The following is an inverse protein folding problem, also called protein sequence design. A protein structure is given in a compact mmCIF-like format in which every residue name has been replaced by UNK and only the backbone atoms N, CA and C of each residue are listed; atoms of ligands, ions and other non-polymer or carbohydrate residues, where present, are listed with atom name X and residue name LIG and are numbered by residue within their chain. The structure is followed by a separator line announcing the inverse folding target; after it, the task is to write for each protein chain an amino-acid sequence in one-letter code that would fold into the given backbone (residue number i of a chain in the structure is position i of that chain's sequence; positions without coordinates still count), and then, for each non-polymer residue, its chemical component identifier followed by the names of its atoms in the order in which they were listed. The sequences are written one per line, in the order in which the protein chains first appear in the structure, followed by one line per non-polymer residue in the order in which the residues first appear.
data_IF_296117073284
#
_entry.id   IF_296117073284
#
_cell.length_a   1.000
_cell.length_b   1.000
_cell.length_c   1.000
_cell.angle_alpha   90.00
_cell.angle_beta   90.00
_cell.angle_gamma   90.00
#
_symmetry.space_group_name_H-M   'P 1'
#
loop_
_entity.id
_entity.type
_entity.pdbx_description
1 polymer ?
#
# COMPACT_ATOMS: atom_id res chain seq x y z
N UNK A 1 8.70 49.29 -27.20
CA UNK A 1 9.53 48.79 -26.09
C UNK A 1 9.15 47.86 -24.70
N UNK A 2 7.86 48.50 -23.98
CA UNK A 2 6.92 48.58 -23.21
C UNK A 2 6.61 46.58 -22.99
N UNK A 3 5.87 46.17 -23.92
CA UNK A 3 5.39 45.31 -24.31
C UNK A 3 6.28 44.23 -24.53
N UNK A 4 7.36 44.09 -25.14
CA UNK A 4 8.16 43.35 -24.59
C UNK A 4 9.03 42.71 -24.22
N UNK A 5 9.26 44.33 -22.95
CA UNK A 5 9.88 43.51 -21.79
C UNK A 5 8.99 43.11 -20.61
N UNK A 6 7.70 43.26 -20.99
CA UNK A 6 6.60 42.43 -20.23
C UNK A 6 6.48 40.90 -20.17
N UNK A 7 6.58 40.97 -21.46
CA UNK A 7 6.78 39.90 -22.66
C UNK A 7 8.29 38.33 -21.67
N UNK A 8 9.11 39.53 -21.64
CA UNK A 8 10.52 38.78 -21.47
C UNK A 8 10.26 38.19 -20.14
N UNK A 9 9.95 38.89 -19.26
CA UNK A 9 9.42 38.64 -17.85
C UNK A 9 8.69 37.84 -17.33
N UNK A 10 7.45 37.78 -18.40
CA UNK A 10 6.75 36.35 -18.38
C UNK A 10 7.05 35.14 -18.61
N UNK A 11 7.60 35.38 -20.42
CA UNK A 11 8.62 33.69 -19.96
C UNK A 11 9.36 33.50 -19.22
N UNK A 12 10.08 34.36 -18.38
CA UNK A 12 11.29 34.06 -17.63
C UNK A 12 10.31 33.42 -16.42
N UNK A 13 9.68 34.13 -15.57
CA UNK A 13 8.36 33.65 -15.06
C UNK A 13 7.99 32.01 -15.02
N UNK A 14 7.83 32.16 -16.27
CA UNK A 14 6.86 30.49 -16.75
C UNK A 14 8.46 29.35 -16.54
N UNK A 15 9.72 29.87 -16.82
CA UNK A 15 10.79 28.95 -16.96
C UNK A 15 11.29 28.90 -15.71
N UNK A 16 10.76 29.57 -14.81
CA UNK A 16 11.69 29.19 -13.66
C UNK A 16 10.49 28.37 -12.39
N UNK A 17 9.34 28.54 -12.75
CA UNK A 17 7.83 27.58 -12.34
C UNK A 17 8.70 26.45 -12.78
N UNK A 18 8.56 25.94 -14.36
CA UNK A 18 8.97 25.06 -14.50
C UNK A 18 10.31 24.41 -14.23
N UNK A 19 11.65 24.65 -14.12
CA UNK A 19 12.51 24.49 -13.28
C UNK A 19 12.22 23.86 -11.83
N UNK A 20 11.38 24.76 -11.15
CA UNK A 20 10.81 24.59 -9.81
C UNK A 20 10.23 23.26 -9.43
N UNK A 21 9.57 23.06 -10.43
CA UNK A 21 8.45 21.74 -10.21
C UNK A 21 9.65 21.01 -10.74
N UNK A 22 9.91 20.86 -11.98
CA UNK A 22 10.78 19.37 -12.43
C UNK A 22 11.92 19.28 -10.79
N UNK A 23 12.66 20.45 -10.72
CA UNK A 23 13.53 20.27 -9.16
C UNK A 23 12.77 19.41 -8.08
N UNK A 24 11.96 19.75 -8.21
CA UNK A 24 10.67 19.51 -6.76
C UNK A 24 10.40 17.91 -6.86
N UNK A 25 10.30 17.65 -8.80
CA UNK A 25 9.79 16.19 -8.45
C UNK A 25 11.15 15.76 -8.29
N UNK A 26 11.96 16.03 -8.60
CA UNK A 26 13.56 15.33 -8.06
C UNK A 26 13.67 14.46 -6.97
N UNK A 27 13.73 16.19 -5.85
CA UNK A 27 13.73 15.42 -4.42
C UNK A 27 12.52 15.05 -4.09
N UNK A 28 11.12 14.92 -4.77
CA UNK A 28 9.91 13.84 -4.43
C UNK A 28 10.23 12.61 -4.85
N UNK A 29 10.88 12.29 -5.45
CA UNK A 29 11.74 11.04 -6.44
C UNK A 29 12.48 10.55 -5.43
N UNK A 30 13.74 11.32 -4.86
CA UNK A 30 14.28 10.24 -4.12
C UNK A 30 13.70 10.53 -2.15
N UNK A 31 13.34 10.90 -2.29
CA UNK A 31 12.32 10.57 -0.80
C UNK A 31 11.81 9.43 -1.14
N UNK A 32 10.81 9.61 -2.00
CA UNK A 32 10.46 7.66 -2.12
C UNK A 32 11.18 6.87 -2.30
N UNK A 33 11.97 7.02 -3.49
CA UNK A 33 12.97 5.85 -3.25
C UNK A 33 13.79 5.44 -2.12
N UNK A 34 13.84 5.91 -1.35
CA UNK A 34 14.33 5.96 0.30
C UNK A 34 13.24 5.39 1.09
N UNK A 35 12.25 5.80 1.08
CA UNK A 35 10.76 5.04 1.71
C UNK A 35 10.47 3.56 1.19
N UNK A 36 10.50 3.69 -0.41
CA UNK A 36 10.73 1.89 -1.19
C UNK A 36 12.23 1.04 -0.13
N UNK A 37 13.31 1.56 -0.44
CA UNK A 37 14.23 1.01 0.39
C UNK A 37 13.94 0.68 1.48
N UNK A 38 13.60 1.59 2.62
CA UNK A 38 13.01 1.27 3.89
C UNK A 38 12.32 0.30 4.02
N UNK A 39 11.10 0.24 3.54
CA UNK A 39 10.34 -0.93 3.36
C UNK A 39 10.87 -2.11 2.97
N UNK A 40 11.43 -2.85 1.60
CA UNK A 40 12.11 -3.28 1.50
C UNK A 40 13.23 -3.98 2.31
N UNK A 41 13.97 -3.33 2.95
CA UNK A 41 14.82 -3.31 4.02
C UNK A 41 14.15 -4.41 4.96
N UNK A 42 12.97 -3.23 5.46
CA UNK A 42 11.98 -4.10 6.81
C UNK A 42 11.42 -5.22 6.42
N UNK A 43 11.08 -5.97 4.92
CA UNK A 43 10.31 -7.11 4.76
C UNK A 43 11.22 -7.80 4.73
N UNK A 44 12.22 -7.53 4.43
CA UNK A 44 13.74 -8.68 3.98
C UNK A 44 14.54 -8.74 5.45
N UNK A 45 14.48 -8.34 6.11
CA UNK A 45 15.01 -8.67 7.69
C UNK A 45 14.45 -9.91 8.07
N UNK A 46 15.69 -10.50 9.11
CA UNK A 46 15.10 -11.25 9.87
C UNK A 46 14.07 -11.18 10.79
N UNK A 47 12.81 -12.12 11.04
CA UNK A 47 11.82 -11.87 11.62
C UNK A 47 12.33 -11.50 13.30
N UNK A 48 11.59 -10.65 13.84
CA UNK A 48 11.75 -10.44 15.71
C UNK A 48 10.13 -10.81 16.39
N UNK A 49 10.85 -11.55 17.23
CA UNK A 49 9.57 -12.20 18.28
C UNK A 49 8.78 -10.94 18.42
N UNK A 50 7.69 -11.28 18.42
CA UNK A 50 6.35 -10.30 18.33
C UNK A 50 5.59 -10.74 19.44
N UNK A 51 5.21 -10.08 20.55
CA UNK A 51 4.49 -9.70 22.02
C UNK A 51 3.60 -9.62 21.71
N UNK A 52 2.72 -8.82 20.84
CA UNK A 52 1.90 -7.94 20.44
C UNK A 52 1.79 -6.33 21.05
N UNK A 53 3.00 -6.09 21.18
CA UNK A 53 3.28 -5.11 21.72
C UNK A 53 4.27 -3.72 20.32
N UNK A 54 3.62 -2.77 20.42
CA UNK A 54 4.38 -1.57 19.57
C UNK A 54 4.73 -2.18 18.23
N UNK A 55 3.30 -2.49 17.89
CA UNK A 55 3.07 -2.78 16.23
C UNK A 55 3.96 -1.74 15.32
N UNK A 56 4.85 -1.89 14.11
CA UNK A 56 5.79 -1.26 13.33
C UNK A 56 5.13 -1.67 12.06
N UNK A 57 4.84 -0.78 11.25
CA UNK A 57 4.44 -0.84 9.53
C UNK A 57 5.33 -1.43 9.10
N UNK A 58 5.46 -2.72 8.12
CA UNK A 58 5.69 -3.33 7.29
C UNK A 58 7.41 -4.20 8.35
N UNK A 59 7.08 -4.21 9.29
CA UNK A 59 7.91 -5.35 10.35
C UNK A 59 7.94 -6.45 9.93
N UNK A 60 8.65 -7.58 9.41
CA UNK A 60 8.86 -9.00 9.18
C UNK A 60 8.41 -9.21 11.26
N UNK A 61 7.89 -10.30 11.56
CA UNK A 61 7.98 -10.95 12.95
C UNK A 61 7.14 -12.12 13.02
N UNK A 62 7.72 -13.11 13.57
CA UNK A 62 7.53 -14.29 14.06
C UNK A 62 6.30 -14.45 15.32
N UNK A 63 5.34 -15.41 15.60
CA UNK A 63 5.14 -15.23 17.06
C UNK A 63 3.75 -16.46 17.09
N UNK A 64 3.44 -16.46 18.21
CA UNK A 64 2.85 -17.62 18.02
C UNK A 64 1.08 -17.30 18.36
N UNK A 65 0.36 -18.20 17.57
CA UNK A 65 -0.44 -17.89 17.51
C UNK A 65 -1.83 -18.50 18.74
N UNK A 66 -2.75 -18.40 19.43
CA UNK A 66 -3.78 -18.90 19.83
C UNK A 66 -4.78 -19.04 19.06
N UNK A 67 -4.94 -20.11 18.71
CA UNK A 67 -6.55 -20.42 17.58
C UNK A 67 -7.92 -21.00 17.94
N UNK A 68 -8.39 -20.68 19.69
CA UNK A 68 -9.03 -20.61 20.36
C UNK A 68 -10.56 -19.87 19.96
N UNK A 69 -11.71 -20.70 19.31
CA UNK A 69 -12.65 -19.93 18.89
C UNK A 69 -12.36 -18.85 17.64
N UNK A 70 -11.00 -19.24 16.78
CA UNK A 70 -10.72 -18.38 15.88
C UNK A 70 -12.15 -18.30 14.33
N UNK A 71 -12.36 -17.23 14.69
CA UNK A 71 -13.43 -17.25 13.07
C UNK A 71 -13.03 -16.62 11.50
N UNK A 72 -13.33 -17.43 10.49
CA UNK A 72 -12.69 -16.78 9.63
C UNK A 72 -13.46 -15.95 8.44
N UNK A 73 -12.81 -15.25 8.06
CA UNK A 73 -13.58 -13.50 7.74
C UNK A 73 -12.96 -14.11 5.89
N UNK A 74 -14.09 -13.89 5.45
CA UNK A 74 -13.73 -14.06 3.77
C UNK A 74 -13.51 -12.55 3.49
N UNK A 75 -12.78 -12.08 2.92
CA UNK A 75 -11.87 -10.27 2.56
C UNK A 75 -12.24 -10.51 1.09
N UNK A 76 -13.32 -9.80 0.00
CA UNK A 76 -13.41 -10.03 -1.30
C UNK A 76 -11.88 -9.46 -1.25
N UNK A 77 -11.57 -10.15 -2.83
CA UNK A 77 -9.85 -9.46 -3.19
C UNK A 77 -9.65 -9.99 -4.38
N UNK A 78 -8.57 -9.27 -5.79
CA UNK A 78 -8.37 -9.97 -6.48
C UNK A 78 -6.74 -10.34 -6.26
N UNK A 79 -6.48 -11.51 -7.01
CA UNK A 79 -4.90 -11.95 -7.04
C UNK A 79 -4.48 -11.41 -7.89
N UNK A 80 -2.90 -11.63 -8.09
CA UNK A 80 -1.77 -10.58 -9.05
C UNK A 80 -2.17 -10.69 -10.46
N UNK A 81 -3.35 -11.48 -10.74
CA UNK A 81 -3.69 -11.93 -12.64
C UNK A 81 -5.13 -10.90 -12.41
N UNK A 82 -5.73 -10.36 -11.26
CA UNK A 82 -6.86 -9.47 -11.11
C UNK A 82 -8.16 -10.80 -11.42
N UNK A 83 -8.15 -12.27 -10.78
CA UNK A 83 -8.93 -12.53 -11.16
C UNK A 83 -9.79 -12.77 -9.31
N UNK A 84 -11.01 -12.60 -9.36
CA UNK A 84 -11.64 -12.70 -8.35
C UNK A 84 -12.03 -13.61 -7.27
N UNK A 85 -11.77 -13.66 -5.82
CA UNK A 85 -11.67 -14.33 -4.65
C UNK A 85 -11.86 -13.66 -3.41
N UNK A 86 -10.80 -14.75 -2.60
CA UNK A 86 -11.09 -13.79 -1.41
C UNK A 86 -9.36 -14.22 -0.66
N UNK A 87 -9.40 -12.91 0.54
CA UNK A 87 -8.58 -13.19 0.85
C UNK A 87 -8.78 -13.99 2.84
N UNK A 88 -8.34 -15.06 3.39
CA UNK A 88 -8.69 -15.77 4.30
C UNK A 88 -8.13 -14.87 5.38
N UNK A 89 -8.79 -14.36 6.10
CA UNK A 89 -8.53 -13.54 7.24
C UNK A 89 -9.05 -14.46 8.78
N UNK A 90 -7.67 -14.68 9.63
CA UNK A 90 -8.39 -15.33 10.70
C UNK A 90 -8.30 -14.54 11.59
N UNK A 91 -9.26 -14.34 13.18
CA UNK A 91 -9.10 -13.68 14.21
C UNK A 91 -7.86 -14.73 15.07
N UNK A 92 -7.21 -13.39 15.59
CA UNK A 92 -6.27 -14.61 16.27
C UNK A 92 -6.00 -13.68 17.42
N UNK A 93 -5.09 -14.57 18.72
CA UNK A 93 -4.67 -13.88 19.77
C UNK A 93 -2.78 -13.90 20.02
N UNK A 94 -2.53 -12.55 20.24
CA UNK A 94 -0.90 -12.70 20.61
C UNK A 94 -1.15 -11.93 21.45
N UNK A 95 -0.35 -12.26 22.65
CA UNK A 95 -0.44 -11.61 24.25
C UNK A 95 -1.76 -11.98 24.28
N UNK A 96 -2.13 -10.30 25.13
CA UNK A 96 -3.35 -9.90 25.42
C UNK A 96 -4.00 -9.47 24.66
N UNK A 97 -4.00 -8.99 23.36
CA UNK A 97 -4.27 -8.24 22.25
C UNK A 97 -4.82 -8.96 20.93
N UNK A 98 -6.09 -8.58 20.14
CA UNK A 98 -6.68 -9.23 19.15
C UNK A 98 -6.03 -8.79 17.78
N UNK A 99 -5.66 -9.66 17.06
CA UNK A 99 -5.26 -9.20 15.55
C UNK A 99 -5.46 -9.98 14.90
N UNK A 100 -6.10 -9.48 13.29
CA UNK A 100 -6.25 -10.38 12.41
C UNK A 100 -5.10 -10.87 11.69
N UNK A 101 -4.71 -12.17 11.19
CA UNK A 101 -4.22 -12.86 10.29
C UNK A 101 -4.47 -13.08 8.83
N UNK A 102 -4.20 -12.35 7.47
CA UNK A 102 -4.09 -12.49 6.60
C UNK A 102 -3.87 -13.85 6.05
N UNK A 103 -4.32 -15.06 5.98
CA UNK A 103 -3.10 -15.95 5.39
C UNK A 103 -3.14 -16.28 3.80
N UNK A 104 -3.59 -15.16 3.10
CA UNK A 104 -3.59 -15.07 1.63
C UNK A 104 -4.95 -15.62 1.16
N UNK A 105 -4.58 -15.52 -0.69
CA UNK A 105 -5.84 -15.71 -1.00
C UNK A 105 -6.36 -16.82 -1.45
N UNK A 106 -7.53 -17.28 -1.69
CA UNK A 106 -8.26 -18.19 -2.28
C UNK A 106 -9.07 -18.14 -3.69
N UNK A 107 -9.31 -19.26 -4.01
CA UNK A 107 -10.53 -18.79 -5.61
C UNK A 107 -11.68 -19.00 -4.95
N UNK A 108 -13.06 -18.22 -5.21
CA UNK A 108 -14.28 -18.22 -4.64
C UNK A 108 -14.74 -19.77 -4.60
N UNK A 109 -14.73 -20.53 -5.45
CA UNK A 109 -15.35 -21.97 -4.74
C UNK A 109 -14.59 -22.67 -4.16
N UNK A 110 -13.20 -22.09 -3.44
CA UNK A 110 -13.05 -22.62 -2.49
C UNK A 110 -13.28 -21.98 -0.81
N UNK A 111 -14.50 -21.35 -0.97
CA UNK A 111 -15.18 -20.16 0.29
C UNK A 111 -15.80 -21.76 1.30
N UNK A 112 -15.83 -21.47 2.30
CA UNK A 112 -15.96 -23.09 3.36
C UNK A 112 -15.91 -23.83 3.18
N UNK A 113 -14.45 -24.05 2.70
CA UNK A 113 -13.59 -25.48 3.10
C UNK A 113 -12.83 -24.76 4.10
N UNK A 114 -12.45 -26.33 4.67
CA UNK A 114 -11.54 -25.80 5.68
C UNK A 114 -9.94 -25.78 5.73
N UNK A 115 -10.05 -24.78 6.70
CA UNK A 115 -8.60 -23.79 6.46
C UNK A 115 -7.86 -23.70 7.47
N UNK A 116 -7.29 -25.16 8.71
CA UNK A 116 -6.84 -25.28 9.40
C UNK A 116 -5.19 -24.65 9.69
N UNK A 117 -5.08 -24.38 10.93
CA UNK A 117 -3.77 -23.99 11.40
C UNK A 117 -2.93 -24.95 11.68
N UNK A 118 -2.16 -26.08 11.02
CA UNK A 118 -1.44 -26.79 11.74
C UNK A 118 -0.11 -26.74 12.92
N UNK A 119 0.28 -25.49 12.10
CA UNK A 119 1.83 -24.91 13.86
C UNK A 119 1.14 -23.69 13.57
N UNK A 120 1.18 -23.32 15.24
CA UNK A 120 0.86 -22.55 16.10
C UNK A 120 2.42 -21.42 15.52
N UNK A 121 2.90 -21.67 15.49
CA UNK A 121 4.21 -20.75 15.33
C UNK A 121 4.07 -20.20 13.91
N UNK A 122 4.52 -19.03 13.56
CA UNK A 122 4.09 -18.46 12.25
C UNK A 122 5.14 -17.25 12.40
N UNK A 123 5.24 -16.87 10.84
CA UNK A 123 5.99 -15.81 10.00
C UNK A 123 4.55 -14.87 9.61
N UNK A 124 5.57 -13.39 9.87
CA UNK A 124 4.22 -12.61 9.24
C UNK A 124 4.92 -11.12 8.74
N UNK A 125 4.34 -10.14 8.24
CA UNK A 125 4.28 -8.66 8.14
C UNK A 125 3.23 -8.29 8.49
N UNK A 126 3.58 -7.19 9.45
CA UNK A 126 2.67 -6.38 10.20
C UNK A 126 2.67 -5.34 9.29
N UNK A 127 1.15 -4.93 9.04
CA UNK A 127 0.51 -3.91 8.30
C UNK A 127 -0.57 -2.89 8.81
N UNK A 128 -0.11 -2.03 8.71
CA UNK A 128 -1.32 -1.00 9.19
C UNK A 128 -2.83 -1.01 8.22
N UNK A 129 -3.84 -0.95 9.04
CA UNK A 129 -5.45 -1.27 8.22
C UNK A 129 -5.42 -0.21 7.28
N UNK A 130 -5.51 -0.42 5.96
CA UNK A 130 -5.94 0.90 5.04
C UNK A 130 -6.79 1.74 5.31
N UNK A 131 -6.58 3.03 5.25
CA UNK A 131 -8.17 3.96 5.34
C UNK A 131 -9.29 4.00 4.69
N UNK A 132 -10.72 3.72 5.25
CA UNK A 132 -11.71 3.89 4.47
C UNK A 132 -11.88 4.80 3.03
N UNK A 133 -12.18 3.45 1.95
CA UNK A 133 -12.54 3.84 0.66
C UNK A 133 -13.72 4.06 0.59
N UNK A 134 -14.26 5.24 0.23
CA UNK A 134 -15.82 5.42 -0.16
C UNK A 134 -16.65 4.79 -0.87
N UNK A 135 -15.44 4.04 -1.88
CA UNK A 135 -16.33 3.71 -3.36
C UNK A 135 -16.25 1.67 -2.96
N UNK A 136 -16.06 1.51 -1.84
CA UNK A 136 -16.01 0.23 -1.06
C UNK A 136 -17.55 -0.42 -1.40
N UNK A 137 -18.17 -1.61 -1.72
CA UNK A 137 -19.43 -1.23 -1.32
C UNK A 137 -19.43 -2.27 0.98
N UNK A 138 -21.00 -1.84 0.94
CA UNK A 138 -20.71 -2.56 2.20
C UNK A 138 -20.34 -4.25 2.36
N UNK A 139 -20.40 -4.51 3.80
CA UNK A 139 -19.97 -5.72 3.93
C UNK A 139 -21.11 -6.99 4.10
N UNK A 140 -21.38 -7.86 3.63
CA UNK A 140 -22.44 -8.95 4.09
C UNK A 140 -21.72 -9.68 5.34
N UNK A 141 -22.30 -9.06 6.64
CA UNK A 141 -21.86 -9.47 7.93
C UNK A 141 -22.97 -11.15 7.85
N UNK A 142 -23.90 -11.13 7.75
CA UNK A 142 -25.05 -12.09 7.63
C UNK A 142 -24.34 -13.68 6.75
N UNK A 143 -23.61 -13.27 5.67
CA UNK A 143 -23.34 -14.23 4.61
C UNK A 143 -21.64 -14.45 4.62
N UNK A 144 -21.04 -13.23 5.85
CA UNK A 144 -19.44 -13.55 5.60
C UNK A 144 -18.65 -13.63 4.52
N UNK A 145 -18.95 -12.01 4.07
CA UNK A 145 -18.58 -11.13 2.75
C UNK A 145 -18.39 -10.18 2.75
N UNK A 146 -16.72 -9.83 3.05
CA UNK A 146 -16.47 -8.69 3.01
C UNK A 146 -15.87 -8.00 1.91
N UNK A 147 -15.61 -6.35 2.20
CA UNK A 147 -15.16 -5.94 1.46
C UNK A 147 -14.02 -4.99 2.00
N UNK A 148 -14.14 -4.08 3.61
CA UNK A 148 -13.09 -3.91 4.42
C UNK A 148 -13.39 -4.56 5.63
N UNK A 149 -12.38 -4.07 6.02
CA UNK A 149 -11.86 -4.59 7.90
C UNK A 149 -12.44 -3.55 8.77
N UNK A 150 -13.92 -2.73 8.41
CA UNK A 150 -14.14 -1.52 9.74
C UNK A 150 -14.70 -2.43 10.82
N UNK A 151 -13.71 -1.55 11.56
CA UNK A 151 -13.73 -2.34 13.54
C UNK A 151 -15.12 -2.37 13.82
N UNK A 152 -15.91 -1.47 13.06
CA UNK A 152 -17.44 -1.65 13.60
C UNK A 152 -17.87 -3.07 13.09
N UNK A 153 -17.63 -3.53 11.83
CA UNK A 153 -18.73 -4.63 11.43
C UNK A 153 -17.35 -6.10 12.24
N UNK A 154 -16.17 -5.99 12.40
CA UNK A 154 -15.54 -6.81 13.14
C UNK A 154 -15.77 -6.66 14.68
N UNK A 155 -16.30 -5.99 15.33
CA UNK A 155 -16.85 -5.58 16.53
C UNK A 155 -18.32 -6.79 16.71
N UNK A 156 -19.27 -6.18 15.59
CA UNK A 156 -20.89 -6.98 15.11
C UNK A 156 -20.53 -8.29 14.87
N UNK A 157 -19.64 -8.54 14.23
CA UNK A 157 -19.15 -10.28 13.85
C UNK A 157 -17.90 -11.07 14.74
N UNK A 158 -17.38 -10.56 15.62
CA UNK A 158 -16.41 -11.36 16.26
C UNK A 158 -17.10 -11.09 18.35
N UNK A 159 -17.52 -9.68 18.43
CA UNK A 159 -17.51 -9.81 19.64
C UNK A 159 -16.33 -8.76 20.25
N UNK A 160 -15.43 -8.84 19.55
CA UNK A 160 -13.91 -8.34 19.80
C UNK A 160 -13.52 -6.86 18.75
N UNK A 161 -12.68 -6.17 19.77
CA UNK A 161 -11.93 -5.07 19.15
C UNK A 161 -10.68 -5.43 18.44
N UNK A 162 -10.47 -4.99 17.40
CA UNK A 162 -8.54 -5.18 17.20
C UNK A 162 -7.51 -4.51 17.22
N UNK A 163 -6.34 -4.98 16.89
CA UNK A 163 -5.20 -4.24 17.10
C UNK A 163 -5.78 -3.15 15.41
N UNK A 164 -5.33 -2.21 14.87
CA UNK A 164 -5.06 -1.18 13.73
C UNK A 164 -4.10 -1.89 12.89
N UNK A 165 -3.58 -2.83 13.32
CA UNK A 165 -2.43 -3.59 12.53
C UNK A 165 -3.16 -5.41 12.05
N UNK A 166 -2.99 -5.44 10.67
CA UNK A 166 -3.30 -6.96 9.90
C UNK A 166 -1.71 -7.48 10.13
N UNK A 167 -1.53 -8.44 10.07
CA UNK A 167 -0.45 -9.52 9.97
C UNK A 167 -0.66 -10.44 8.69
N UNK A 168 0.46 -9.84 7.59
CA UNK A 168 0.63 -10.92 6.22
C UNK A 168 0.78 -12.14 6.65
N UNK A 169 0.81 -13.30 6.70
CA UNK A 169 1.54 -14.71 6.30
C UNK A 169 2.39 -14.43 5.35
N UNK A 170 3.61 -14.54 5.45
CA UNK A 170 4.72 -14.83 4.24
C UNK A 170 5.08 -16.33 3.92
N UNK A 171 4.38 -17.26 4.99
CA UNK A 171 4.92 -18.89 4.38
C UNK A 171 4.36 -19.16 2.87
N UNK A 172 5.19 -19.08 1.67
CA UNK A 172 4.69 -19.90 0.45
C UNK A 172 4.19 -21.16 0.96
N UNK A 173 2.82 -21.46 0.26
CA UNK A 173 2.14 -22.68 0.25
C UNK A 173 2.02 -23.48 -1.78
N UNK A 174 1.82 -24.32 -1.75
CA UNK A 174 1.89 -24.90 -2.89
C UNK A 174 0.72 -25.38 -3.42
N UNK A 175 -0.38 -25.01 -2.07
CA UNK A 175 -1.47 -25.15 -1.62
C UNK A 175 -2.36 -23.98 -1.46
N UNK A 176 -3.56 -23.46 -1.61
CA UNK A 176 -4.68 -22.28 -1.19
C UNK A 176 -4.76 -22.40 0.65
N UNK A 177 -4.73 -21.70 0.97
CA UNK A 177 -4.42 -20.42 0.73
C UNK A 177 -3.05 -19.73 0.39
N UNK A 178 -3.20 -19.20 -0.49
CA UNK A 178 -2.06 -18.75 -1.44
C UNK A 178 -1.55 -16.79 -0.57
N UNK A 179 -0.49 -17.08 0.37
CA UNK A 179 0.18 -15.90 0.88
C UNK A 179 0.16 -14.96 0.07
N UNK A 180 -0.04 -13.44 0.55
CA UNK A 180 -0.03 -12.60 -0.48
C UNK A 180 1.43 -12.10 -0.51
N UNK A 181 2.41 -11.77 -1.10
CA UNK A 181 3.17 -10.82 -1.62
C UNK A 181 3.44 -9.21 -0.82
N UNK A 182 3.87 -9.09 0.36
CA UNK A 182 3.95 -8.05 0.59
C UNK A 182 5.14 -7.45 -0.08
N UNK A 183 4.95 -5.90 -0.49
CA UNK A 183 5.92 -5.21 -1.09
C UNK A 183 6.10 -3.26 -1.26
N UNK A 184 6.75 -3.18 -1.32
CA UNK A 184 6.44 -1.72 -1.42
C UNK A 184 6.16 -1.17 -2.35
N UNK A 185 4.84 -1.81 -3.50
CA UNK A 185 4.27 -1.40 -4.56
C UNK A 185 3.61 0.14 -4.68
N UNK A 186 3.91 1.25 -4.44
CA UNK A 186 4.58 2.76 -4.42
C UNK A 186 4.35 3.05 -5.79
N UNK A 187 3.46 3.80 -6.77
CA UNK A 187 3.28 4.17 -7.86
C UNK A 187 4.63 5.42 -7.65
N UNK A 188 5.47 5.52 -8.69
CA UNK A 188 6.59 6.58 -8.55
C UNK A 188 6.87 6.67 -10.19
N UNK A 189 6.13 7.83 -10.52
CA UNK A 189 6.33 8.42 -12.08
C UNK A 189 6.70 9.91 -11.38
N UNK A 190 7.73 10.32 -10.80
CA UNK A 190 8.41 11.15 -10.73
C UNK A 190 9.59 11.59 -11.32
N UNK A 191 10.18 10.84 -11.89
CA UNK A 191 11.30 11.06 -12.83
C UNK A 191 10.71 11.35 -14.16
N UNK A 192 9.29 10.55 -14.49
CA UNK A 192 8.82 11.31 -15.98
C UNK A 192 7.81 12.54 -15.94
N UNK A 193 7.58 13.18 -15.15
CA UNK A 193 6.91 14.53 -14.51
C UNK A 193 8.35 15.55 -14.90
N UNK A 194 9.40 14.94 -13.92
CA UNK A 194 10.76 16.07 -14.27
C UNK A 194 11.45 16.37 -15.15
N UNK A 195 11.15 15.05 -16.34
CA UNK A 195 11.49 15.45 -17.37
C UNK A 195 10.32 15.97 -18.36
N UNK A 196 9.75 16.12 -17.77
CA UNK A 196 8.51 16.82 -18.85
C UNK A 196 8.46 18.10 -18.69
N UNK A 197 8.28 18.53 -16.75
CA UNK A 197 8.76 20.47 -16.93
C UNK A 197 9.87 20.56 -17.27
N UNK A 198 11.11 20.12 -17.24
CA UNK A 198 12.35 20.62 -17.85
C UNK A 198 12.24 20.36 -19.19
N UNK A 199 11.03 19.59 -19.98
CA UNK A 199 11.46 19.61 -21.38
C UNK A 199 10.68 20.84 -21.98
N UNK A 200 9.54 21.19 -21.31
CA UNK A 200 8.60 22.60 -20.66
C UNK A 200 9.89 23.89 -21.12
N UNK A 201 10.35 23.41 -20.03
CA UNK A 201 11.26 24.96 -19.90
C UNK A 201 12.48 25.37 -21.01
N UNK A 202 12.83 24.50 -21.22
CA UNK A 202 14.01 24.11 -22.55
C UNK A 202 13.21 24.77 -24.07
N UNK A 203 11.89 24.39 -23.88
CA UNK A 203 10.80 24.34 -25.28
C UNK A 203 10.60 26.08 -25.17
N UNK A 204 10.02 26.59 -23.99
CA UNK A 204 10.15 27.97 -23.48
C UNK A 204 10.90 28.75 -24.39
N UNK A 205 11.73 28.31 -23.35
CA UNK A 205 12.91 29.12 -24.07
C UNK A 205 14.05 29.52 -25.28
N UNK A 206 14.09 28.30 -25.92
CA UNK A 206 14.09 28.10 -27.17
C UNK A 206 13.21 29.03 -28.20
N UNK A 207 11.92 28.40 -27.65
CA UNK A 207 11.02 29.71 -29.17
C UNK A 207 11.08 30.78 -28.53
N UNK A 208 11.79 31.44 -27.70
CA UNK A 208 11.97 32.98 -27.23
C UNK A 208 13.33 33.54 -27.35
N UNK A 209 13.94 32.31 -27.66
CA UNK A 209 15.71 32.89 -28.11
C UNK A 209 15.14 33.10 -29.87
N UNK A 210 14.41 32.27 -30.30
CA UNK A 210 13.99 32.25 -31.75
C UNK A 210 13.22 33.68 -31.77
N UNK A 211 12.27 33.85 -31.23
CA UNK A 211 11.68 35.05 -31.01
C UNK A 211 11.88 36.35 -31.11
N UNK A 212 13.09 36.50 -29.92
CA UNK A 212 14.07 37.57 -30.01
C UNK A 212 14.99 37.14 -30.95
N UNK A 213 15.36 36.63 -31.60
CA UNK A 213 16.43 36.59 -33.36
C UNK A 213 15.72 37.49 -34.06
N UNK A 214 14.47 36.96 -34.12
CA UNK A 214 13.68 37.54 -35.43
C UNK A 214 12.85 38.60 -35.28
N UNK A 215 12.44 39.30 -33.95
CA UNK A 215 12.10 40.57 -33.94
C UNK A 215 12.74 41.66 -33.09
N UNK A 216 14.17 41.43 -32.66
CA UNK A 216 15.15 42.00 -32.67
C UNK A 216 16.78 42.51 -33.47
#
# INVERSE_FOLDING_TARGET
MRHKFFFSVFVYFFILVFISLGSWQLVRLNWKLELISEIENSINSEPVNFSGENPKNFKKVNFRVSLNNSRLIYLYSLNENGKPGFDIINTIVIGNKNFLLNRGWIPKNFKNKNFNISNPNLTGILRKKSNKNYFKPENDISKNYWFTLKDEDLLKFTGKKFSNYIIYETHDRSSFPKAKKIGANISNNHLKYSLTWFSLAISIFLIYLYFRKKNY
#
